data_IF_986058040509
#
_entry.id   IF_986058040509
#
_cell.length_a   1.000
_cell.length_b   1.000
_cell.length_c   1.000
_cell.angle_alpha   90.00
_cell.angle_beta   90.00
_cell.angle_gamma   90.00
#
_symmetry.space_group_name_H-M   'P 1'
#
loop_
_entity.id
_entity.type
_entity.pdbx_description
1 polymer ?
#
# COMPACT_ATOMS: atom_id res chain seq x y z
N UNK A 1 21.17 -15.21 28.10
CA UNK A 1 20.03 -15.35 26.52
C UNK A 1 20.12 -14.38 25.86
N UNK A 2 21.14 -14.77 24.51
CA UNK A 2 21.80 -13.22 23.94
C UNK A 2 20.80 -13.15 22.91
N UNK A 3 20.48 -11.96 22.99
CA UNK A 3 19.92 -10.52 22.21
C UNK A 3 20.25 -10.60 20.70
N UNK A 4 19.83 -11.15 19.47
CA UNK A 4 20.75 -11.62 18.40
C UNK A 4 20.52 -9.89 17.35
N UNK A 5 21.34 -9.54 17.91
CA UNK A 5 22.02 -7.69 17.16
C UNK A 5 22.43 -8.18 15.14
N UNK A 6 21.61 -7.68 14.19
CA UNK A 6 21.99 -7.07 13.07
C UNK A 6 22.24 -7.87 12.04
N UNK A 7 21.81 -8.75 11.08
CA UNK A 7 21.59 -7.54 9.53
C UNK A 7 20.64 -8.34 8.80
N UNK A 8 20.45 -7.09 7.74
CA UNK A 8 19.37 -7.29 6.51
C UNK A 8 18.19 -6.60 6.80
N UNK A 9 18.29 -5.47 5.83
CA UNK A 9 17.31 -4.31 5.48
C UNK A 9 16.08 -4.85 4.53
N UNK A 10 15.20 -5.70 5.13
CA UNK A 10 14.75 -5.92 4.29
C UNK A 10 13.12 -5.44 5.28
N UNK A 11 12.42 -3.94 4.67
CA UNK A 11 11.41 -3.82 5.00
C UNK A 11 9.94 -4.40 4.61
N UNK A 12 9.29 -5.26 4.98
CA UNK A 12 8.65 -6.06 4.75
C UNK A 12 7.37 -5.11 4.02
N UNK A 13 6.92 -3.65 4.76
CA UNK A 13 5.59 -3.33 4.06
C UNK A 13 6.27 -1.93 3.69
N UNK A 14 7.28 -1.24 3.82
CA UNK A 14 7.83 -0.57 2.64
C UNK A 14 8.08 -1.15 1.80
N UNK A 15 8.17 -2.49 0.84
CA UNK A 15 8.15 -2.07 -0.19
C UNK A 15 7.19 -2.75 -1.28
N UNK A 16 5.76 -3.58 -0.51
CA UNK A 16 4.37 -2.85 -1.54
C UNK A 16 4.21 -1.43 -1.47
N UNK A 17 4.11 -0.37 -0.26
CA UNK A 17 3.87 0.70 -0.97
C UNK A 17 4.80 1.52 -2.26
N UNK A 18 6.37 0.88 -2.27
CA UNK A 18 7.02 1.55 -2.83
C UNK A 18 7.18 0.83 -4.17
N UNK A 19 6.79 -0.41 -4.24
CA UNK A 19 6.37 -0.80 -5.58
C UNK A 19 5.41 -0.71 -6.27
N UNK A 20 3.99 -0.13 -5.62
CA UNK A 20 2.79 0.44 -5.55
C UNK A 20 2.49 1.53 -6.37
N UNK A 21 3.92 2.57 -5.70
CA UNK A 21 4.23 4.07 -6.01
C UNK A 21 5.69 3.94 -6.86
N UNK A 22 5.97 3.18 -7.72
CA UNK A 22 6.85 2.90 -8.74
C UNK A 22 6.11 3.32 -10.06
N UNK A 23 6.04 4.22 -10.73
CA UNK A 23 5.23 4.90 -12.20
C UNK A 23 5.54 3.44 -13.30
N UNK A 24 4.57 2.96 -13.61
CA UNK A 24 4.14 2.09 -14.88
C UNK A 24 5.12 2.66 -15.60
N UNK A 25 5.59 1.38 -16.62
CA UNK A 25 6.38 1.60 -18.19
C UNK A 25 5.92 3.08 -18.80
N UNK A 26 4.52 2.61 -19.10
CA UNK A 26 3.80 3.41 -19.75
C UNK A 26 4.24 5.43 -19.82
N UNK A 27 3.77 5.51 -18.20
CA UNK A 27 4.05 6.96 -17.09
C UNK A 27 5.64 7.05 -17.68
N UNK A 28 6.14 5.79 -17.63
CA UNK A 28 8.13 6.45 -17.52
C UNK A 28 8.07 7.05 -18.94
N UNK A 29 7.62 6.38 -19.78
CA UNK A 29 7.86 6.60 -20.93
C UNK A 29 7.44 7.99 -21.32
N UNK A 30 6.16 8.15 -21.17
CA UNK A 30 5.46 9.41 -20.63
C UNK A 30 5.96 10.82 -20.21
N UNK A 31 7.30 10.10 -19.11
CA UNK A 31 8.08 11.34 -18.15
C UNK A 31 9.06 11.29 -19.30
N UNK A 32 9.83 10.42 -20.40
CA UNK A 32 10.85 10.38 -20.70
C UNK A 32 10.87 11.27 -21.81
N UNK A 33 9.52 11.63 -22.70
CA UNK A 33 9.15 11.91 -23.23
C UNK A 33 9.00 13.49 -23.68
N UNK A 34 8.30 13.81 -21.93
CA UNK A 34 8.18 15.11 -22.21
C UNK A 34 9.70 15.91 -21.00
N UNK A 35 9.95 15.27 -20.29
CA UNK A 35 11.77 15.85 -20.62
C UNK A 35 12.53 15.75 -21.50
N UNK A 36 12.47 14.92 -22.85
CA UNK A 36 13.07 14.85 -24.31
C UNK A 36 12.36 16.95 -24.85
N UNK A 37 11.10 16.82 -24.75
CA UNK A 37 10.22 17.90 -25.72
C UNK A 37 10.64 19.20 -25.01
N UNK A 38 10.94 18.90 -23.74
CA UNK A 38 11.14 20.10 -22.68
C UNK A 38 11.98 20.66 -22.94
N UNK A 39 13.15 19.60 -23.20
CA UNK A 39 14.83 20.41 -23.61
C UNK A 39 14.74 20.37 -24.95
N UNK A 40 14.59 19.54 -25.82
CA UNK A 40 15.10 20.12 -26.97
C UNK A 40 13.67 20.60 -27.84
N UNK A 41 12.84 21.27 -27.23
CA UNK A 41 11.48 21.34 -27.84
C UNK A 41 11.10 21.01 -29.43
N UNK A 42 11.74 19.86 -29.90
CA UNK A 42 11.32 19.19 -31.04
C UNK A 42 11.07 17.53 -30.48
N UNK A 43 9.78 16.98 -30.94
CA UNK A 43 8.59 16.20 -30.79
C UNK A 43 8.46 15.90 -31.97
N UNK A 44 7.89 14.71 -32.72
CA UNK A 44 6.58 14.60 -33.86
C UNK A 44 5.20 14.94 -32.99
N UNK A 45 4.45 15.91 -33.75
CA UNK A 45 3.57 15.95 -32.73
C UNK A 45 2.21 15.40 -32.51
N UNK A 46 2.28 13.56 -33.20
CA UNK A 46 1.70 12.62 -32.55
C UNK A 46 2.07 12.09 -31.42
N UNK A 47 3.25 12.44 -30.70
CA UNK A 47 3.79 11.72 -29.54
C UNK A 47 3.86 13.13 -28.26
N UNK A 48 3.58 14.39 -29.25
CA UNK A 48 3.31 15.29 -28.09
C UNK A 48 1.56 15.35 -27.84
N UNK A 49 1.06 15.44 -28.62
CA UNK A 49 -0.67 15.01 -28.48
C UNK A 49 -1.14 13.85 -27.60
N UNK A 50 -0.60 12.71 -28.00
CA UNK A 50 -1.00 11.23 -27.27
C UNK A 50 -0.31 11.37 -25.66
N UNK A 51 0.59 12.12 -25.12
CA UNK A 51 1.17 12.04 -24.11
C UNK A 51 0.61 12.94 -22.96
N UNK A 52 -0.47 12.05 -22.58
CA UNK A 52 -1.16 12.76 -21.11
C UNK A 52 -0.09 13.66 -19.85
N UNK A 53 0.78 13.69 -20.02
CA UNK A 53 1.56 14.10 -19.40
C UNK A 53 2.26 15.03 -19.80
N UNK A 54 2.43 15.26 -20.99
CA UNK A 54 2.53 16.92 -22.06
C UNK A 54 1.64 17.54 -22.43
N UNK A 55 0.01 16.68 -22.44
CA UNK A 55 -0.82 17.76 -22.52
C UNK A 55 -0.91 18.42 -21.12
N UNK A 56 -1.17 18.04 -19.65
CA UNK A 56 -1.02 18.42 -18.42
C UNK A 56 -0.17 19.59 -18.48
N UNK A 57 0.89 19.57 -19.05
CA UNK A 57 2.13 20.57 -19.19
C UNK A 57 1.92 21.86 -19.74
N UNK A 58 1.45 21.14 -21.14
CA UNK A 58 0.70 22.84 -21.58
C UNK A 58 -0.04 23.58 -21.07
N UNK A 59 -1.30 22.59 -20.28
CA UNK A 59 -2.07 23.39 -19.63
C UNK A 59 -1.49 24.01 -18.60
N UNK A 60 -0.53 23.59 -17.77
CA UNK A 60 -0.17 24.03 -16.83
C UNK A 60 0.92 25.49 -17.22
N UNK A 61 1.56 25.22 -18.22
CA UNK A 61 2.49 26.61 -19.26
C UNK A 61 1.70 27.67 -19.13
N UNK A 62 0.51 27.57 -19.79
CA UNK A 62 -0.62 28.34 -20.33
C UNK A 62 -1.72 28.91 -19.20
N UNK A 63 -1.27 28.70 -17.97
CA UNK A 63 -2.67 28.83 -16.82
C UNK A 63 -2.01 29.98 -16.39
N UNK A 64 -2.53 31.33 -15.61
CA UNK A 64 -1.98 32.52 -14.93
C UNK A 64 -1.70 32.41 -13.77
N UNK A 65 -1.42 30.74 -13.43
CA UNK A 65 -1.06 30.84 -12.00
C UNK A 65 0.01 29.28 -12.21
N UNK A 66 1.38 29.69 -13.18
CA UNK A 66 2.26 29.03 -13.56
C UNK A 66 3.06 28.41 -12.50
N UNK A 67 3.22 27.27 -12.14
CA UNK A 67 3.83 27.06 -10.66
C UNK A 67 5.34 26.87 -11.40
N UNK A 68 6.79 27.31 -10.17
CA UNK A 68 7.84 27.50 -10.65
C UNK A 68 8.66 26.21 -11.54
N UNK A 69 7.99 25.05 -11.33
CA UNK A 69 8.82 23.99 -11.77
C UNK A 69 7.14 23.66 -12.84
N UNK A 70 6.68 23.64 -14.02
CA UNK A 70 5.86 23.26 -14.79
C UNK A 70 5.55 21.56 -15.01
N UNK A 71 7.30 21.65 -15.79
CA UNK A 71 7.40 19.82 -15.67
C UNK A 71 7.54 18.71 -14.63
N UNK A 72 8.12 19.29 -13.48
CA UNK A 72 8.10 18.20 -12.05
C UNK A 72 6.91 18.39 -11.59
N UNK A 73 5.84 19.60 -11.81
CA UNK A 73 4.51 19.48 -10.85
C UNK A 73 3.77 18.30 -12.32
N UNK A 74 3.77 18.11 -13.67
CA UNK A 74 3.09 17.76 -14.38
C UNK A 74 3.26 15.84 -14.11
N UNK A 75 4.83 15.91 -13.62
CA UNK A 75 5.10 14.51 -13.64
C UNK A 75 4.72 13.68 -12.40
N UNK A 76 4.69 14.69 -11.17
CA UNK A 76 4.54 14.49 -9.84
C UNK A 76 2.88 14.40 -9.86
N UNK A 77 2.02 15.03 -10.24
CA UNK A 77 0.15 14.77 -10.50
C UNK A 77 -0.18 14.13 -11.32
N UNK A 78 0.60 13.58 -12.39
CA UNK A 78 0.70 12.05 -13.13
C UNK A 78 0.84 10.42 -12.30
N UNK A 79 1.94 11.31 -11.68
CA UNK A 79 2.17 9.77 -10.44
C UNK A 79 1.23 9.08 -9.74
N UNK A 80 1.30 11.05 -9.29
CA UNK A 80 -0.25 10.33 -7.45
C UNK A 80 -1.08 10.24 -8.34
N UNK A 81 -1.86 10.49 -9.43
CA UNK A 81 -3.07 10.08 -10.00
C UNK A 81 -3.03 8.60 -10.62
N UNK A 82 -1.92 7.64 -11.03
CA UNK A 82 -1.95 6.85 -11.29
C UNK A 82 -1.84 6.19 -10.21
N UNK A 83 -0.52 6.34 -8.85
CA UNK A 83 -1.16 5.63 -7.72
C UNK A 83 -2.15 5.79 -6.79
N UNK A 84 -3.14 6.70 -6.83
CA UNK A 84 -5.14 6.76 -6.55
C UNK A 84 -5.48 5.63 -7.55
N UNK A 85 -5.17 5.73 -8.45
CA UNK A 85 -5.70 4.47 -9.65
C UNK A 85 -6.22 2.90 -9.09
N UNK A 86 -4.16 2.80 -8.59
CA UNK A 86 -4.28 2.23 -8.83
C UNK A 86 -4.41 1.20 -7.01
N UNK A 87 -4.33 2.17 -6.32
CA UNK A 87 -4.65 1.79 -4.75
C UNK A 87 -6.34 1.39 -4.92
N UNK A 88 -7.07 2.12 -5.99
CA UNK A 88 -8.33 2.04 -5.96
C UNK A 88 -9.16 0.15 -6.64
N UNK A 89 -7.97 0.12 -7.56
CA UNK A 89 -7.85 -0.90 -8.18
C UNK A 89 -7.33 -2.27 -7.64
N UNK A 90 -6.45 -2.29 -6.84
CA UNK A 90 -6.00 -3.21 -5.97
C UNK A 90 -6.27 -3.27 -4.75
N UNK A 91 -7.36 -4.43 -4.22
CA UNK A 91 -7.83 -4.25 -2.83
C UNK A 91 -6.48 -4.05 -2.11
N UNK A 92 -5.18 -5.50 -2.14
CA UNK A 92 -4.02 -5.21 -1.32
C UNK A 92 -3.53 -3.93 -1.16
N UNK A 93 -3.17 -2.78 -2.40
CA UNK A 93 -2.94 -1.29 -1.88
C UNK A 93 -3.20 -0.62 -1.33
N UNK A 94 -4.94 -1.07 -1.52
CA UNK A 94 -5.80 -0.04 -0.81
C UNK A 94 -6.07 -0.56 1.05
N UNK A 95 -5.45 -1.59 1.48
CA UNK A 95 -5.94 -1.87 2.84
C UNK A 95 -4.38 -1.98 3.54
N UNK A 96 -3.38 -1.14 3.03
CA UNK A 96 -1.81 -0.81 3.40
C UNK A 96 -2.42 0.69 4.12
N UNK A 97 -1.24 1.15 4.92
CA UNK A 97 -1.13 2.83 5.68
C UNK A 97 -1.17 3.33 4.13
N UNK A 98 -1.46 4.54 4.53
CA UNK A 98 -1.17 5.73 3.09
C UNK A 98 0.35 6.48 3.67
N UNK A 99 0.85 5.85 4.71
CA UNK A 99 1.93 6.81 5.25
C UNK A 99 3.06 5.32 4.44
N UNK A 100 4.43 6.33 3.78
CA UNK A 100 5.47 5.03 3.64
C UNK A 100 5.61 5.10 5.28
N UNK A 101 6.02 4.04 5.70
CA UNK A 101 7.13 3.91 7.22
C UNK A 101 7.27 2.56 7.12
N UNK A 102 8.06 2.27 7.81
CA UNK A 102 8.16 0.69 8.72
C UNK A 102 7.37 0.29 9.18
N UNK A 103 6.73 -0.72 8.82
CA UNK A 103 5.71 -1.51 9.43
C UNK A 103 5.09 -1.63 10.74
N UNK A 104 4.85 -1.55 11.92
CA UNK A 104 4.52 -1.49 13.36
C UNK A 104 4.52 -3.05 13.76
N UNK A 105 4.25 -3.86 12.88
CA UNK A 105 4.51 -5.42 13.16
C UNK A 105 5.22 -5.67 13.78
N UNK A 106 6.91 -5.28 13.02
CA UNK A 106 8.00 -5.15 13.16
C UNK A 106 8.56 -5.17 15.43
N UNK A 107 7.90 -4.53 15.51
CA UNK A 107 7.69 -4.01 16.82
C UNK A 107 7.49 -5.37 18.15
N UNK A 108 5.65 -5.26 17.00
CA UNK A 108 5.23 -6.23 18.06
C UNK A 108 6.15 -7.39 19.14
N UNK A 109 5.49 -7.85 20.58
CA UNK A 109 5.79 -8.36 21.48
C UNK A 109 5.30 -9.89 21.18
N UNK A 110 6.18 -10.57 20.13
CA UNK A 110 5.91 -11.84 19.56
C UNK A 110 6.96 -12.81 18.61
N UNK A 111 6.15 -14.25 18.69
CA UNK A 111 7.76 -14.55 18.40
C UNK A 111 7.96 -14.34 16.84
N UNK A 112 9.35 -14.69 16.33
CA UNK A 112 9.31 -14.56 15.22
C UNK A 112 8.32 -15.24 13.51
N UNK A 113 8.02 -16.64 14.18
CA UNK A 113 7.32 -17.28 13.40
C UNK A 113 5.63 -16.44 13.19
N UNK A 114 5.54 -15.93 14.25
CA UNK A 114 4.30 -15.24 14.16
C UNK A 114 3.98 -13.77 13.26
N UNK A 115 4.95 -12.96 13.64
CA UNK A 115 5.70 -12.16 13.04
C UNK A 115 5.66 -12.40 11.86
N UNK A 116 6.69 -13.34 10.99
CA UNK A 116 6.40 -13.56 9.76
C UNK A 116 5.19 -14.03 8.99
N UNK A 117 3.97 -14.68 9.69
CA UNK A 117 2.70 -14.82 9.71
C UNK A 117 1.90 -13.51 9.13
N UNK A 118 2.49 -12.49 10.20
CA UNK A 118 1.80 -11.13 10.10
C UNK A 118 1.86 -10.48 8.69
N UNK A 119 3.18 -10.56 8.54
CA UNK A 119 4.30 -10.38 7.47
C UNK A 119 3.47 -10.60 6.59
N UNK A 120 3.55 -12.02 5.98
CA UNK A 120 2.79 -12.49 5.29
C UNK A 120 1.88 -12.23 4.75
N UNK A 121 0.58 -12.32 5.89
CA UNK A 121 -0.67 -11.45 6.20
C UNK A 121 -0.66 -10.31 5.20
N UNK A 122 -0.09 -9.16 5.44
CA UNK A 122 -0.08 -7.87 4.51
C UNK A 122 0.57 -7.88 3.56
N UNK A 123 1.37 -8.74 3.24
CA UNK A 123 1.75 -9.34 1.61
C UNK A 123 0.73 -10.02 1.12
N UNK A 124 -1.04 -10.22 1.72
CA UNK A 124 -1.18 -11.44 0.82
C UNK A 124 -1.44 -12.50 0.41
N UNK A 125 -0.10 -12.79 0.95
CA UNK A 125 0.36 -13.97 0.79
C UNK A 125 -0.23 -15.39 1.68
N UNK A 126 -0.72 -15.48 2.55
CA UNK A 126 -1.51 -15.90 3.59
C UNK A 126 -2.90 -15.49 3.07
N UNK A 127 -4.35 -16.56 2.93
CA UNK A 127 -3.67 -18.03 3.20
C UNK A 127 -3.15 -18.45 1.90
N UNK A 128 -2.01 -19.54 2.02
CA UNK A 128 -1.49 -19.78 1.05
C UNK A 128 -2.02 -20.59 -0.04
N UNK A 129 -1.39 -20.83 -1.14
CA UNK A 129 -2.50 -21.60 -2.14
C UNK A 129 -1.32 -22.84 -2.38
N UNK A 130 -2.11 -24.28 -2.36
CA UNK A 130 -3.38 -24.30 -2.51
C UNK A 130 -4.25 -24.13 -1.16
N UNK A 131 -5.54 -23.38 -0.98
CA UNK A 131 -6.25 -23.31 0.26
C UNK A 131 -6.43 -24.48 0.52
N UNK A 132 -6.23 -24.78 1.69
CA UNK A 132 -6.65 -25.39 2.81
C UNK A 132 -8.15 -25.48 3.81
N UNK A 133 -8.58 -26.44 3.89
CA UNK A 133 -9.66 -25.88 4.72
C UNK A 133 -9.35 -25.83 6.15
N UNK A 134 -10.36 -25.20 7.07
CA UNK A 134 -10.34 -24.92 8.08
C UNK A 134 -10.80 -25.58 8.98
N UNK A 135 -10.11 -25.62 10.11
CA UNK A 135 -10.52 -26.54 11.49
C UNK A 135 -12.31 -26.39 11.45
N UNK A 136 -12.50 -25.50 11.65
CA UNK A 136 -14.05 -25.19 11.43
C UNK A 136 -14.83 -26.07 10.58
N UNK A 137 -14.64 -26.53 9.64
CA UNK A 137 -15.17 -27.33 9.09
C UNK A 137 -15.47 -26.76 6.79
N UNK A 138 -14.63 -25.56 7.39
CA UNK A 138 -14.98 -24.56 5.88
C UNK A 138 -14.18 -25.13 4.82
N UNK A 139 -14.74 -25.75 3.86
CA UNK A 139 -13.67 -25.75 2.43
C UNK A 139 -12.85 -24.33 2.36
N UNK A 140 -11.35 -24.55 1.73
CA UNK A 140 -10.56 -23.86 1.02
C UNK A 140 -10.71 -22.74 1.98
N UNK A 141 -10.41 -22.49 3.20
CA UNK A 141 -10.80 -21.28 3.46
C UNK A 141 -9.40 -19.88 3.31
N UNK A 142 -10.16 -19.33 2.72
CA UNK A 142 -9.96 -17.95 2.19
C UNK A 142 -9.98 -17.16 3.02
N UNK A 143 -9.12 -15.47 2.96
CA UNK A 143 -9.05 -14.57 3.74
C UNK A 143 -10.38 -13.90 4.22
N UNK A 144 -11.18 -14.04 3.84
CA UNK A 144 -13.05 -13.55 4.12
C UNK A 144 -13.32 -14.21 5.44
N UNK A 145 -12.91 -15.90 4.73
CA UNK A 145 -13.45 -16.82 5.87
C UNK A 145 -12.95 -15.99 7.51
N UNK A 146 -11.87 -16.00 7.65
CA UNK A 146 -11.16 -15.83 8.69
C UNK A 146 -11.66 -14.72 9.79
N UNK A 147 -12.62 -13.57 9.17
CA UNK A 147 -13.46 -12.78 9.83
C UNK A 147 -14.56 -13.42 10.19
N UNK A 148 -15.27 -14.45 9.94
CA UNK A 148 -16.27 -15.15 10.01
C UNK A 148 -16.49 -16.70 10.67
N UNK A 149 -14.96 -16.75 11.01
CA UNK A 149 -14.46 -18.49 11.49
C UNK A 149 -14.82 -18.13 12.82
N UNK A 150 -16.00 -19.48 13.45
CA UNK A 150 -16.63 -19.68 14.58
C UNK A 150 -15.22 -19.78 15.47
N UNK A 151 -14.01 -20.24 14.91
CA UNK A 151 -13.12 -20.64 16.27
C UNK A 151 -12.15 -19.17 16.23
N UNK A 152 -12.72 -18.13 15.62
CA UNK A 152 -11.75 -17.16 15.80
C UNK A 152 -12.57 -15.69 15.87
N UNK A 153 -13.77 -15.79 15.74
CA UNK A 153 -15.17 -14.86 16.14
C UNK A 153 -14.82 -14.10 17.57
N UNK A 154 -14.76 -15.00 18.60
CA UNK A 154 -15.05 -14.06 19.77
C UNK A 154 -13.50 -13.07 19.56
N UNK A 155 -12.43 -13.42 19.44
CA UNK A 155 -10.80 -12.95 19.27
C UNK A 155 -11.30 -11.85 18.59
N UNK A 156 -11.61 -11.99 17.29
CA UNK A 156 -12.15 -11.10 16.34
C UNK A 156 -12.82 -9.83 16.94
N UNK A 157 -13.51 -10.21 17.43
CA UNK A 157 -14.97 -8.95 18.37
C UNK A 157 -13.64 -7.92 19.52
N UNK A 158 -13.01 -9.20 19.75
CA UNK A 158 -12.19 -8.55 21.56
C UNK A 158 -11.25 -7.56 20.42
N UNK A 159 -10.43 -8.18 19.72
CA UNK A 159 -9.52 -7.49 18.90
C UNK A 159 -10.11 -5.97 18.46
N UNK A 160 -11.70 -6.29 17.60
CA UNK A 160 -11.91 -4.86 16.91
C UNK A 160 -12.46 -4.08 18.12
N UNK A 161 -13.30 -4.20 19.35
CA UNK A 161 -13.36 -3.80 20.46
C UNK A 161 -12.27 -2.79 20.83
N UNK A 162 -11.32 -3.39 20.93
CA UNK A 162 -10.02 -2.76 21.56
C UNK A 162 -8.66 -1.58 20.33
N UNK A 163 -9.19 -2.32 19.40
CA UNK A 163 -8.58 -1.27 18.49
C UNK A 163 -8.97 -0.44 17.51
N UNK A 164 -10.38 -0.39 17.64
CA UNK A 164 -11.15 -0.39 16.16
C UNK A 164 -12.48 0.54 17.21
N UNK A 165 -13.05 2.09 17.11
CA UNK A 165 -14.31 2.07 17.08
C UNK A 165 -15.37 1.45 15.90
N UNK A 166 -16.03 0.78 16.47
CA UNK A 166 -16.87 0.06 15.89
C UNK A 166 -17.85 0.70 14.54
N UNK A 167 -17.75 1.47 14.55
CA UNK A 167 -19.09 2.30 12.84
C UNK A 167 -18.10 2.68 11.76
N UNK A 168 -17.16 2.56 11.63
CA UNK A 168 -16.48 2.89 10.74
C UNK A 168 -15.39 1.71 9.35
N UNK A 169 -15.69 0.85 9.98
CA UNK A 169 -14.58 0.12 8.74
C UNK A 169 -15.41 0.04 7.49
N UNK A 170 -14.62 0.40 6.31
CA UNK A 170 -15.32 0.33 4.94
C UNK A 170 -15.55 -1.03 4.68
N UNK A 171 -16.70 -1.22 4.02
CA UNK A 171 -17.40 -2.47 3.81
C UNK A 171 -16.25 -3.49 2.73
N UNK A 172 -15.21 -2.87 2.40
CA UNK A 172 -14.57 -3.39 1.75
C UNK A 172 -12.79 -3.72 1.99
N UNK A 173 -12.89 -3.05 3.89
CA UNK A 173 -11.51 -3.52 4.26
C UNK A 173 -11.64 -4.89 5.07
N UNK A 174 -10.47 -5.92 5.18
CA UNK A 174 -11.00 -6.91 6.24
C UNK A 174 -10.34 -6.46 7.58
N UNK A 175 -11.22 -6.72 8.72
CA UNK A 175 -10.88 -6.44 9.98
C UNK A 175 -9.31 -6.34 10.54
N UNK A 176 -8.75 -7.38 9.94
CA UNK A 176 -7.83 -7.88 10.46
C UNK A 176 -6.70 -6.93 9.73
N UNK A 177 -7.24 -6.34 8.70
CA UNK A 177 -5.75 -5.49 7.79
C UNK A 177 -5.94 -3.74 8.49
N UNK A 178 -7.35 -3.54 9.11
CA UNK A 178 -8.03 -2.67 9.90
C UNK A 178 -6.56 -2.43 11.01
N UNK A 179 -7.19 -3.50 12.13
CA UNK A 179 -6.33 -3.74 13.06
C UNK A 179 -5.17 -3.68 12.88
N UNK A 180 -4.22 -4.17 11.92
CA UNK A 180 -2.89 -3.94 11.62
C UNK A 180 -2.55 -2.29 11.21
N UNK A 181 -3.20 -1.86 10.72
CA UNK A 181 -3.03 -0.29 10.49
C UNK A 181 -3.57 0.33 11.61
N UNK A 182 -4.40 0.10 12.43
CA UNK A 182 -4.19 1.00 13.71
C UNK A 182 -2.83 0.87 14.45
N UNK A 183 -2.07 -0.43 14.38
CA UNK A 183 -0.99 -0.60 15.26
C UNK A 183 -0.22 0.90 15.67
N UNK A 184 -0.04 0.99 16.92
CA UNK A 184 0.82 2.18 17.53
C UNK A 184 2.20 2.28 16.53
N UNK A 185 3.33 3.18 16.48
CA UNK A 185 4.19 3.50 15.69
C UNK A 185 5.61 2.87 16.83
N UNK A 186 5.21 2.99 18.06
CA UNK A 186 6.46 2.47 18.61
C UNK A 186 6.44 2.19 19.96
N UNK A 187 7.40 0.79 20.50
CA UNK A 187 7.09 0.00 21.46
C UNK A 187 6.40 0.78 23.29
N UNK A 188 6.60 1.93 22.77
CA UNK A 188 6.22 2.61 24.19
C UNK A 188 4.83 2.79 23.86
N UNK A 189 4.05 3.22 22.71
CA UNK A 189 2.81 3.03 22.53
C UNK A 189 1.78 1.31 22.12
N UNK A 190 2.72 0.45 22.32
CA UNK A 190 2.00 -0.93 22.13
C UNK A 190 2.25 -1.22 23.93
N UNK A 191 2.61 -0.52 25.32
CA UNK A 191 2.73 -1.18 26.14
C UNK A 191 1.30 0.00 27.01
N UNK A 192 0.68 0.94 26.38
CA UNK A 192 -0.27 1.62 26.73
C UNK A 192 -1.83 1.07 26.42
N UNK A 193 -1.92 -0.09 25.71
CA UNK A 193 -3.19 -0.87 24.70
C UNK A 193 -3.38 -1.87 25.19
#
# INVERSE_FOLDING_TARGET
MALNRKTSKHSATIVPMVLADLPSLKLRTYTLQLKFAARLQTLPKRITTSNPVHQRFNKLRNSHNQPRDPVATSIKEKRDEEYISRRNEFKTINCLRTKHIIDPILYLPSFSKDRHRLIKWRMHWLPSYPLKDCRCGHQAAHRTHFTHCLLLEPLMQDLLAKFGTIPLLPHNIQPLDHILNCLPRSEVGLATV
#
